data_IF_274427266902
#
_entry.id   IF_274427266902
#
_cell.length_a   1.000
_cell.length_b   1.000
_cell.length_c   1.000
_cell.angle_alpha   90.00
_cell.angle_beta   90.00
_cell.angle_gamma   90.00
#
_symmetry.space_group_name_H-M   'P 1'
#
loop_
_entity.id
_entity.type
_entity.pdbx_description
1 polymer ?
#
# COMPACT_ATOMS: atom_id res chain seq x y z
N UNK A 1 6.05 -9.52 -0.15
CA UNK A 1 5.18 -8.56 -0.75
C UNK A 1 3.54 -8.99 0.54
N UNK A 2 3.25 -8.27 1.68
CA UNK A 2 1.87 -8.90 1.70
C UNK A 2 0.74 -8.38 1.14
N UNK A 3 -0.33 -9.14 0.87
CA UNK A 3 -2.00 -9.36 0.62
C UNK A 3 -2.10 -7.34 0.44
N UNK A 4 -2.34 -7.51 -0.73
CA UNK A 4 -3.22 -5.63 -0.64
C UNK A 4 -4.71 -6.00 -0.96
N UNK A 5 -5.57 -5.10 0.06
CA UNK A 5 -6.58 -5.27 0.25
C UNK A 5 -7.31 -3.99 -0.45
N UNK A 6 -6.76 -2.51 -0.35
CA UNK A 6 -7.46 -1.71 -1.04
C UNK A 6 -6.39 -0.67 -2.15
N UNK A 7 -6.88 0.06 -3.28
CA UNK A 7 -6.10 0.57 -3.56
C UNK A 7 -7.23 1.82 -3.47
N UNK A 8 -6.18 2.72 -3.17
CA UNK A 8 -6.61 4.20 -3.06
C UNK A 8 -5.86 5.20 -4.66
N UNK A 9 -6.81 6.12 -4.96
CA UNK A 9 -6.13 7.48 -5.61
C UNK A 9 -6.02 8.52 -4.62
N UNK A 10 -4.98 9.37 -4.76
CA UNK A 10 -4.37 10.71 -4.25
C UNK A 10 -4.25 11.35 -5.27
N UNK A 11 -4.96 12.30 -5.08
CA UNK A 11 -4.31 13.89 -5.32
C UNK A 11 -4.29 15.29 -4.75
N UNK A 12 -4.15 16.05 -4.81
CA UNK A 12 -4.68 17.33 -3.97
C UNK A 12 -5.85 17.62 -3.94
N UNK A 13 -6.42 17.94 -2.86
CA UNK A 13 -8.35 18.43 -2.80
C UNK A 13 -8.58 19.22 -3.68
N UNK A 14 -8.25 20.56 -3.74
CA UNK A 14 -8.27 21.29 -4.36
C UNK A 14 -8.32 21.26 -6.66
N UNK A 15 -7.81 20.51 -6.69
CA UNK A 15 -7.27 19.93 -7.57
C UNK A 15 -7.64 18.30 -8.10
N UNK A 16 -8.38 17.90 -7.92
CA UNK A 16 -8.23 16.16 -7.90
C UNK A 16 -8.09 15.55 -9.31
N UNK A 17 -8.70 16.19 -10.00
CA UNK A 17 -8.28 15.60 -11.20
C UNK A 17 -7.32 16.29 -12.21
N UNK A 18 -6.37 16.43 -11.60
CA UNK A 18 -5.12 16.96 -12.20
C UNK A 18 -4.41 16.05 -12.55
N UNK A 19 -3.34 15.70 -13.98
CA UNK A 19 -1.97 15.09 -13.89
C UNK A 19 -1.17 14.46 -12.47
N UNK A 20 -1.32 15.73 -11.61
CA UNK A 20 -0.50 14.89 -10.45
C UNK A 20 -0.84 14.27 -9.58
N UNK A 21 -0.68 12.87 -9.24
CA UNK A 21 -1.69 12.06 -8.67
C UNK A 21 -1.12 10.79 -8.31
N UNK A 22 -1.36 10.15 -7.49
CA UNK A 22 -0.67 8.89 -7.03
C UNK A 22 -1.58 7.68 -6.87
N UNK A 23 -1.30 6.50 -7.04
CA UNK A 23 -2.67 5.14 -6.79
C UNK A 23 -1.28 4.21 -5.75
N UNK A 24 -2.21 4.18 -4.71
CA UNK A 24 -1.70 3.49 -4.22
C UNK A 24 -2.25 2.23 -3.27
N UNK A 25 -1.85 1.27 -2.97
CA UNK A 25 -2.28 -0.24 -3.00
C UNK A 25 -1.78 -0.12 -1.37
N UNK A 26 -2.84 -0.45 -0.20
CA UNK A 26 -2.90 -0.49 0.65
C UNK A 26 -3.14 -2.02 1.18
N UNK A 27 -2.37 -2.70 2.44
CA UNK A 27 -1.25 -1.72 3.42
C UNK A 27 -0.24 -1.46 2.28
N UNK A 28 0.46 -0.49 2.92
CA UNK A 28 1.42 0.59 2.39
C UNK A 28 2.66 0.73 3.41
N UNK A 29 3.86 0.45 3.17
CA UNK A 29 4.89 0.50 4.00
C UNK A 29 4.89 2.85 4.09
N UNK A 30 5.65 2.90 4.98
CA UNK A 30 6.11 4.16 5.22
C UNK A 30 6.52 4.85 3.89
N UNK A 31 7.79 4.55 3.76
CA UNK A 31 8.15 4.74 2.39
C UNK A 31 7.02 4.85 0.94
N UNK A 32 6.24 3.87 0.72
CA UNK A 32 5.42 3.71 -0.65
C UNK A 32 4.13 4.86 -0.16
N UNK A 33 4.14 5.48 1.13
CA UNK A 33 3.27 6.24 1.04
C UNK A 33 3.80 8.04 0.84
N UNK A 34 5.35 8.25 1.45
CA UNK A 34 5.94 8.87 1.08
C UNK A 34 5.98 9.41 -0.49
N UNK A 35 6.20 8.14 -1.34
CA UNK A 35 6.09 8.21 -2.70
C UNK A 35 5.37 8.69 -3.52
N UNK A 36 3.92 8.43 -3.09
CA UNK A 36 2.98 8.56 -3.36
C UNK A 36 2.50 10.30 -2.94
N UNK A 37 3.22 10.84 -1.92
CA UNK A 37 3.24 12.14 -1.89
C UNK A 37 3.92 13.14 -2.67
N UNK A 38 5.44 12.34 -3.03
CA UNK A 38 6.01 13.29 -3.93
C UNK A 38 5.39 13.26 -5.06
N UNK A 39 4.63 12.42 -5.83
CA UNK A 39 4.03 12.11 -6.81
C UNK A 39 2.77 13.20 -6.83
N UNK A 40 1.76 13.56 -5.83
CA UNK A 40 0.93 14.01 -5.83
C UNK A 40 1.59 15.70 -5.65
N UNK A 41 2.56 15.66 -5.39
CA UNK A 41 3.28 16.94 -4.79
C UNK A 41 3.27 17.52 -3.68
N UNK A 42 2.14 17.34 -2.41
CA UNK A 42 1.62 18.00 -1.63
C UNK A 42 2.00 19.01 -0.75
N UNK A 43 1.79 19.97 -0.73
CA UNK A 43 2.30 21.05 0.27
C UNK A 43 2.14 21.03 2.17
N UNK A 44 2.85 21.60 2.73
CA UNK A 44 2.28 21.55 4.26
C UNK A 44 1.05 21.93 4.66
N UNK A 45 0.50 22.89 3.69
CA UNK A 45 -1.09 23.37 4.10
C UNK A 45 -2.10 22.97 3.01
N UNK A 46 -1.86 21.95 2.52
CA UNK A 46 -2.73 21.64 1.23
C UNK A 46 -3.37 20.21 1.91
N UNK A 47 -4.41 20.08 1.00
CA UNK A 47 -5.28 19.16 2.01
C UNK A 47 -5.50 17.55 0.50
N UNK A 48 -5.24 16.71 1.04
CA UNK A 48 -5.10 15.50 0.32
C UNK A 48 -6.75 15.04 -0.18
N UNK A 49 -6.81 15.24 -1.35
CA UNK A 49 -8.27 13.98 -2.00
C UNK A 49 -7.50 12.92 -2.24
N UNK A 50 -8.61 11.95 -1.00
CA UNK A 50 -8.65 10.24 -1.22
C UNK A 50 -9.81 9.66 -1.93
N UNK A 51 -9.77 9.05 -2.56
CA UNK A 51 -10.87 7.90 -3.53
C UNK A 51 -10.29 6.38 -3.40
N UNK A 52 -11.28 5.51 -3.11
CA UNK A 52 -10.49 4.04 -2.87
C UNK A 52 -11.11 3.73 -4.38
N UNK A 53 -10.81 2.90 -4.98
CA UNK A 53 -10.92 2.74 -6.48
C UNK A 53 -10.90 1.38 -6.38
N UNK A 54 -10.32 0.32 -5.53
CA UNK A 54 -10.70 -0.98 -5.34
C UNK A 54 -10.12 -1.99 -4.20
N UNK A 55 -11.29 -2.69 -3.97
CA UNK A 55 -11.23 -3.25 -2.17
C UNK A 55 -10.93 -5.37 -2.46
N UNK A 56 -10.65 -5.54 -3.47
CA UNK A 56 -9.45 -6.70 -3.64
C UNK A 56 -9.95 -7.79 -2.75
N UNK A 57 -11.04 -8.32 -3.26
CA UNK A 57 -11.75 -8.94 -2.25
C UNK A 57 -12.94 -8.41 -1.22
N UNK A 58 -12.62 -7.30 -0.60
CA UNK A 58 -13.60 -7.11 0.66
C UNK A 58 -14.29 -5.90 0.12
N UNK A 59 -14.95 -6.04 -1.51
CA UNK A 59 -15.84 -5.16 -1.84
C UNK A 59 -17.56 -5.16 -1.03
N UNK A 60 -18.05 -5.59 -0.41
CA UNK A 60 -18.52 -5.52 0.78
C UNK A 60 -18.40 -4.25 1.72
N UNK A 61 -17.18 -4.02 1.94
CA UNK A 61 -16.96 -2.50 2.62
C UNK A 61 -16.94 -1.44 1.99
N UNK A 62 -17.30 -1.36 0.75
CA UNK A 62 -17.41 -0.20 -0.28
C UNK A 62 -18.56 0.37 0.26
N UNK A 63 -19.78 0.28 0.73
CA UNK A 63 -21.16 1.19 1.31
C UNK A 63 -20.85 1.55 2.31
N UNK A 64 -20.00 1.10 2.58
CA UNK A 64 -19.54 1.63 4.53
C UNK A 64 -18.62 2.92 4.51
N UNK A 65 -17.46 2.20 3.58
CA UNK A 65 -16.14 3.17 3.71
C UNK A 65 -16.05 4.19 2.85
N UNK A 66 -17.39 4.55 1.95
CA UNK A 66 -17.34 5.31 0.70
C UNK A 66 -18.09 6.57 1.35
N UNK A 67 -18.95 6.60 2.85
CA UNK A 67 -19.87 7.60 3.64
C UNK A 67 -18.92 7.44 4.91
N UNK A 68 -17.56 7.65 4.67
CA UNK A 68 -16.35 7.79 5.80
C UNK A 68 -15.53 8.77 5.35
N UNK A 69 -15.36 10.07 6.56
CA UNK A 69 -14.05 10.76 6.52
C UNK A 69 -13.36 10.10 6.99
N UNK A 70 -12.53 8.91 5.99
CA UNK A 70 -11.65 8.26 6.43
C UNK A 70 -9.89 9.10 5.93
N UNK A 71 -9.15 9.17 6.87
CA UNK A 71 -7.77 9.76 6.63
C UNK A 71 -6.97 8.32 6.33
N UNK A 72 -5.89 8.58 5.32
CA UNK A 72 -5.20 7.64 4.72
C UNK A 72 -4.25 6.60 5.63
N UNK A 73 -4.05 7.14 6.50
CA UNK A 73 -3.08 6.66 7.64
C UNK A 73 -4.18 5.31 8.58
N UNK A 74 -5.56 5.54 8.47
CA UNK A 74 -6.62 4.92 9.14
C UNK A 74 -6.95 3.79 7.86
N UNK A 75 -7.02 4.14 6.66
CA UNK A 75 -7.15 3.12 5.81
C UNK A 75 -6.12 2.30 5.97
N UNK A 76 -5.17 2.56 5.78
CA UNK A 76 -3.70 1.62 5.84
C UNK A 76 -3.71 0.99 6.70
N UNK A 77 -3.82 1.27 8.51
CA UNK A 77 -4.26 0.63 9.55
C UNK A 77 -5.27 -0.89 9.08
N UNK A 78 -6.64 -0.46 8.99
CA UNK A 78 -7.51 -1.27 8.66
C UNK A 78 -6.93 -2.22 7.67
N UNK A 79 -6.19 -1.76 6.43
CA UNK A 79 -6.22 -2.85 5.57
C UNK A 79 -4.85 -3.49 6.11
N UNK A 80 -3.83 -3.09 6.85
CA UNK A 80 -2.96 -4.30 7.31
C UNK A 80 -3.59 -5.08 8.08
N UNK A 81 -4.30 -4.88 9.11
CA UNK A 81 -5.01 -5.73 9.90
C UNK A 81 -5.82 -6.72 8.78
N UNK A 82 -6.62 -6.53 7.96
CA UNK A 82 -7.15 -7.47 7.32
C UNK A 82 -6.72 -8.37 6.20
N UNK A 83 -5.10 -7.46 6.20
CA UNK A 83 -4.44 -8.18 5.12
C UNK A 83 -3.44 -9.56 5.93
N UNK A 84 -3.41 -9.73 7.35
CA UNK A 84 -3.12 -10.45 7.94
C UNK A 84 -3.91 -11.90 8.26
N UNK A 85 -5.57 -11.32 7.94
CA UNK A 85 -6.17 -11.95 8.45
C UNK A 85 -6.67 -13.87 7.52
N UNK A 86 -6.44 -14.85 7.73
CA UNK A 86 -7.12 -16.20 7.12
C UNK A 86 -8.31 -16.05 6.50
N UNK A 87 -8.58 -16.70 5.84
CA UNK A 87 -10.53 -17.14 5.39
C UNK A 87 -11.26 -17.62 6.25
N UNK A 88 -11.15 -18.02 7.09
CA UNK A 88 -12.08 -18.03 8.23
C UNK A 88 -11.96 -17.05 9.03
N UNK A 89 -10.74 -16.21 9.52
CA UNK A 89 -11.17 -14.95 10.22
C UNK A 89 -11.58 -13.57 9.52
N UNK A 90 -11.54 -13.73 8.06
CA UNK A 90 -12.13 -12.95 6.71
C UNK A 90 -13.80 -13.33 6.51
N UNK A 91 -13.91 -14.37 6.52
CA UNK A 91 -15.64 -14.63 7.18
C UNK A 91 -16.32 -14.20 8.21
N UNK A 92 -14.92 -14.20 9.75
CA UNK A 92 -15.60 -13.97 10.80
C UNK A 92 -15.42 -12.39 10.86
N UNK A 93 -14.94 -11.73 9.95
CA UNK A 93 -15.46 -10.13 10.10
C UNK A 93 -16.15 -9.63 9.50
N UNK A 94 -16.61 -10.30 8.33
CA UNK A 94 -18.00 -9.70 7.84
C UNK A 94 -19.66 -10.42 8.58
N UNK A 95 -18.67 -11.27 9.22
CA UNK A 95 -20.26 -11.39 10.26
C UNK A 95 -20.00 -10.71 11.59
N UNK A 96 -19.26 -10.55 11.89
CA UNK A 96 -19.35 -9.62 13.10
C UNK A 96 -19.80 -8.14 12.52
N UNK A 97 -19.23 -7.74 11.34
CA UNK A 97 -19.44 -6.09 10.59
C UNK A 97 -21.15 -6.08 10.53
N UNK A 98 -21.56 -7.76 9.98
CA UNK A 98 -23.12 -7.82 9.92
C UNK A 98 -24.00 -7.85 11.14
N UNK A 99 -23.48 -8.13 12.59
CA UNK A 99 -23.74 -7.81 13.58
C UNK A 99 -23.84 -6.53 14.01
N UNK A 100 -22.50 -6.07 14.20
CA UNK A 100 -22.28 -4.21 14.38
C UNK A 100 -23.32 -3.45 13.49
N UNK A 101 -23.59 -3.67 12.23
CA UNK A 101 -23.93 -2.87 11.17
C UNK A 101 -26.23 -3.25 12.19
N UNK A 102 -26.25 -4.26 12.50
CA UNK A 102 -27.85 -4.89 12.92
C UNK A 102 -27.73 -3.84 14.25
N UNK A 103 -26.94 -4.16 15.28
CA UNK A 103 -26.62 -3.45 16.72
C UNK A 103 -26.87 -1.99 16.88
N UNK A 104 -25.91 -1.57 15.33
CA UNK A 104 -26.16 0.09 15.47
C UNK A 104 -27.81 0.63 14.99
N UNK A 105 -28.38 -0.22 13.90
CA UNK A 105 -29.76 -0.08 13.51
C UNK A 105 -30.88 -0.13 14.76
N UNK A 106 -30.37 -0.57 15.29
CA UNK A 106 -31.61 -1.12 16.30
C UNK A 106 -31.36 0.09 17.58
N UNK A 107 -30.44 0.16 17.92
CA UNK A 107 -29.55 1.08 18.60
C UNK A 107 -30.20 2.60 18.63
N UNK A 108 -30.62 3.00 17.18
CA UNK A 108 -30.24 4.27 16.62
C UNK A 108 -29.05 5.06 17.10
N UNK A 109 -28.19 4.33 16.84
CA UNK A 109 -26.56 4.81 17.59
C UNK A 109 -25.69 5.38 16.75
N UNK A 110 -26.41 4.99 15.28
CA UNK A 110 -25.72 5.92 13.93
C UNK A 110 -24.84 4.99 13.12
N UNK A 111 -24.01 5.73 12.70
CA UNK A 111 -23.12 5.43 11.23
C UNK A 111 -22.14 4.34 12.02
N UNK A 112 -22.00 3.12 11.19
CA UNK A 112 -20.25 2.90 11.48
C UNK A 112 -18.94 3.54 11.46
N UNK A 113 -17.98 3.73 12.64
CA UNK A 113 -16.94 4.44 11.93
C UNK A 113 -15.46 3.87 11.61
N UNK A 114 -14.44 4.59 11.88
CA UNK A 114 -13.55 3.81 11.43
C UNK A 114 -12.83 2.68 12.34
N UNK A 115 -12.92 3.61 13.44
CA UNK A 115 -12.64 2.84 14.44
C UNK A 115 -13.37 1.75 14.73
N UNK A 116 -14.95 1.57 14.52
CA UNK A 116 -15.56 0.32 14.63
C UNK A 116 -14.95 -0.82 13.68
N UNK A 117 -14.91 -0.43 12.57
CA UNK A 117 -14.30 -1.28 11.38
C UNK A 117 -12.80 -1.82 11.58
N UNK A 118 -11.87 -1.08 12.63
CA UNK A 118 -10.62 -1.26 13.33
C UNK A 118 -10.72 -2.52 14.42
N UNK A 119 -11.88 -2.48 15.08
CA UNK A 119 -11.91 -3.03 16.39
C UNK A 119 -12.10 -4.39 15.92
N UNK A 120 -13.33 -4.44 14.48
CA UNK A 120 -14.05 -5.87 14.55
C UNK A 120 -13.02 -6.39 13.83
N UNK A 121 -11.79 -5.76 12.63
CA UNK A 121 -10.44 -6.38 12.05
C UNK A 121 -9.93 -6.84 13.31
N UNK A 122 -9.68 -6.26 14.52
CA UNK A 122 -8.25 -7.17 15.72
C UNK A 122 -9.87 -8.14 16.44
N UNK A 123 -10.98 -8.02 16.65
CA UNK A 123 -11.88 -8.80 16.73
C UNK A 123 -11.98 -10.62 16.53
N UNK A 124 -11.99 -10.37 15.03
CA UNK A 124 -11.98 -11.32 14.06
C UNK A 124 -11.45 -12.28 14.31
N UNK A 125 -9.82 -12.67 14.69
CA UNK A 125 -9.23 -13.48 15.51
C UNK A 125 -8.97 -14.08 16.61
N UNK A 126 -10.17 -13.21 17.27
CA UNK A 126 -9.86 -12.93 18.83
C UNK A 126 -10.97 -13.96 19.30
N UNK A 127 -10.79 -14.38 20.71
CA UNK A 127 -11.57 -15.34 21.79
C UNK A 127 -13.33 -14.50 21.98
N UNK A 128 -13.53 -13.44 21.70
CA UNK A 128 -14.75 -12.94 21.59
C UNK A 128 -15.31 -13.02 20.19
N UNK A 129 -14.94 -13.64 19.25
CA UNK A 129 -15.54 -14.03 18.37
C UNK A 129 -15.25 -15.63 18.00
N UNK A 130 -16.52 -16.24 17.35
CA UNK A 130 -16.54 -17.85 17.70
C UNK A 130 -17.25 -18.18 16.32
N UNK A 131 -16.71 -18.82 15.77
CA UNK A 131 -17.39 -19.69 14.06
C UNK A 131 -17.71 -20.62 14.49
N UNK A 132 -18.71 -21.09 13.66
CA UNK A 132 -19.12 -22.39 13.47
C UNK A 132 -19.19 -23.35 12.42
N UNK A 133 -19.01 -24.04 11.46
CA UNK A 133 -18.98 -24.77 10.30
C UNK A 133 -20.24 -25.21 9.80
N UNK A 134 -21.40 -23.92 9.49
CA UNK A 134 -22.72 -24.34 9.57
C UNK A 134 -23.28 -23.25 8.17
N UNK A 135 -24.13 -23.93 7.56
CA UNK A 135 -24.56 -22.77 6.57
C UNK A 135 -26.33 -22.45 6.65
N UNK A 136 -26.76 -23.37 7.69
CA UNK A 136 -27.91 -23.07 7.58
C UNK A 136 -28.72 -23.50 9.22
N UNK A 137 -29.79 -23.52 9.32
CA UNK A 137 -30.20 -23.78 10.76
C UNK A 137 -30.18 -24.99 11.11
N UNK A 138 -30.80 -26.09 10.27
CA UNK A 138 -30.12 -27.57 10.78
C UNK A 138 -29.17 -28.19 10.84
N UNK A 139 -28.09 -27.48 10.08
CA UNK A 139 -26.63 -27.70 10.31
C UNK A 139 -26.20 -27.42 11.77
N UNK A 140 -26.36 -26.04 11.70
CA UNK A 140 -26.08 -25.53 12.71
C UNK A 140 -26.65 -26.16 14.09
N UNK A 141 -28.36 -26.38 14.17
CA UNK A 141 -29.06 -27.30 14.95
C UNK A 141 -28.30 -28.77 15.42
N UNK A 142 -27.72 -29.45 14.09
CA UNK A 142 -27.08 -30.67 14.36
C UNK A 142 -26.04 -30.39 15.27
N UNK A 143 -25.25 -29.41 15.22
CA UNK A 143 -23.88 -29.02 15.76
C UNK A 143 -24.14 -28.84 17.09
N UNK A 144 -24.77 -28.04 17.78
CA UNK A 144 -25.45 -28.20 18.71
C UNK A 144 -25.57 -29.50 20.05
N UNK A 145 -26.73 -30.02 19.08
CA UNK A 145 -26.82 -31.54 19.56
C UNK A 145 -26.17 -32.71 19.58
N UNK A 146 -25.30 -32.45 18.73
CA UNK A 146 -23.77 -33.89 18.34
C UNK A 146 -22.36 -33.36 19.65
N UNK A 147 -22.55 -31.80 20.02
CA UNK A 147 -21.45 -31.74 20.77
C UNK A 147 -22.01 -31.11 22.22
N UNK A 148 -22.98 -31.97 22.84
CA UNK A 148 -23.11 -31.31 24.14
C UNK A 148 -23.49 -30.51 25.26
N UNK A 149 -23.84 -28.92 23.71
CA UNK A 149 -24.49 -27.79 24.62
C UNK A 149 -25.97 -27.76 24.86
N UNK A 150 -26.42 -28.98 24.85
CA UNK A 150 -27.91 -29.06 25.20
C UNK A 150 -27.86 -29.98 26.28
N UNK A 151 -27.79 -29.92 27.50
CA UNK A 151 -28.04 -30.89 28.51
C UNK A 151 -29.39 -31.88 28.61
N UNK A 152 -30.48 -31.26 27.82
CA UNK A 152 -31.99 -32.17 27.37
C UNK A 152 -31.41 -33.49 26.69
N UNK A 153 -30.40 -32.98 25.91
CA UNK A 153 -30.28 -33.96 24.87
C UNK A 153 -29.07 -35.21 24.89
N UNK A 154 -28.52 -34.88 26.26
CA UNK A 154 -27.92 -36.09 26.82
C UNK A 154 -28.46 -37.47 27.00
N UNK A 155 -27.78 -38.09 26.29
CA UNK A 155 -27.94 -39.51 26.19
C UNK A 155 -29.30 -40.31 25.75
N UNK A 156 -29.31 -39.75 24.68
CA UNK A 156 -30.66 -39.96 23.77
C UNK A 156 -29.67 -41.04 23.08
N UNK A 157 -30.99 -42.45 22.26
CA UNK A 157 -30.52 -43.22 21.48
C UNK A 157 -30.09 -42.64 20.42
N UNK A 158 -29.42 -43.31 19.30
CA UNK A 158 -29.13 -43.03 17.79
C UNK A 158 -30.71 -42.68 16.90
N UNK A 159 -31.66 -43.46 17.07
CA UNK A 159 -32.81 -43.44 16.51
C UNK A 159 -33.89 -42.26 17.03
N UNK A 160 -33.50 -41.96 18.65
CA UNK A 160 -34.23 -40.71 18.74
C UNK A 160 -33.56 -39.70 18.44
N UNK A 161 -32.32 -39.04 18.15
CA UNK A 161 -31.19 -38.66 17.97
C UNK A 161 -31.60 -37.58 16.43
N UNK A 162 -31.58 -38.88 15.93
CA UNK A 162 -32.32 -38.39 14.11
C UNK A 162 -33.72 -38.02 13.80
N UNK A 163 -34.58 -38.25 15.21
CA UNK A 163 -35.77 -37.71 15.08
C UNK A 163 -35.95 -36.39 15.65
N UNK A 164 -35.08 -35.43 15.81
CA UNK A 164 -34.79 -33.97 16.55
C UNK A 164 -34.75 -32.98 15.08
N UNK A 165 -35.86 -31.99 15.46
CA UNK A 165 -35.96 -30.98 14.50
C UNK A 165 -34.41 -29.96 14.68
N UNK A 166 -33.78 -30.20 13.79
CA UNK A 166 -32.22 -29.88 13.90
C UNK A 166 -32.59 -28.44 13.21
N UNK A 167 -33.55 -27.67 12.59
CA UNK A 167 -33.34 -26.48 11.96
C UNK A 167 -33.99 -25.66 13.08
N UNK A 168 -35.20 -26.42 13.97
CA UNK A 168 -36.01 -25.12 15.09
C UNK A 168 -34.74 -25.21 16.39
N UNK A 169 -34.54 -26.11 16.42
CA UNK A 169 -32.95 -25.76 17.19
C UNK A 169 -31.82 -25.13 16.87
N UNK A 170 -31.48 -25.12 15.58
CA UNK A 170 -30.17 -24.13 15.16
C UNK A 170 -30.93 -22.46 15.11
N UNK A 171 -32.62 -22.41 14.71
CA UNK A 171 -33.44 -21.18 15.04
C UNK A 171 -33.24 -21.08 16.20
N UNK A 172 -33.72 -21.24 17.01
CA UNK A 172 -33.50 -21.36 18.59
C UNK A 172 -32.24 -20.85 19.37
N UNK A 173 -30.98 -21.55 18.81
CA UNK A 173 -30.10 -20.91 19.17
C UNK A 173 -29.30 -19.90 18.15
N UNK A 174 -29.58 -19.22 17.07
CA UNK A 174 -29.24 -18.00 16.39
C UNK A 174 -30.09 -17.23 16.75
N UNK A 175 -31.16 -17.31 17.70
CA UNK A 175 -32.02 -16.48 17.89
C UNK A 175 -31.66 -15.88 19.27
N UNK A 176 -31.44 -16.64 20.08
CA UNK A 176 -30.60 -16.14 21.29
C UNK A 176 -29.17 -16.03 21.79
N UNK A 177 -28.37 -16.42 20.53
CA UNK A 177 -26.85 -15.58 20.37
C UNK A 177 -26.88 -14.22 19.70
N UNK A 178 -27.85 -14.07 18.61
CA UNK A 178 -27.99 -13.02 17.93
C UNK A 178 -27.07 -13.44 16.86
N UNK A 179 -26.53 -14.70 16.55
CA UNK A 179 -25.49 -15.19 15.56
C UNK A 179 -26.01 -15.02 14.21
N UNK A 180 -24.65 -14.82 12.87
CA UNK A 180 -24.84 -14.85 11.78
C UNK A 180 -24.61 -15.88 10.82
N UNK A 181 -25.23 -16.33 9.29
CA UNK A 181 -24.58 -17.09 8.32
C UNK A 181 -23.87 -16.14 7.54
N UNK A 182 -22.44 -16.49 7.11
CA UNK A 182 -21.46 -15.93 6.36
C UNK A 182 -20.95 -16.84 5.78
N UNK A 183 -20.80 -17.01 4.31
CA UNK A 183 -20.15 -18.10 3.86
C UNK A 183 -20.47 -19.32 4.30
N UNK A 184 -19.77 -19.68 4.49
CA UNK A 184 -19.66 -21.43 5.00
C UNK A 184 -19.58 -21.27 6.52
N UNK A 185 -19.91 -20.14 7.09
CA UNK A 185 -20.14 -20.27 8.19
C UNK A 185 -20.98 -19.55 9.19
N UNK A 186 -21.15 -19.99 10.17
CA UNK A 186 -21.86 -19.36 11.75
C UNK A 186 -21.37 -18.42 12.56
N UNK A 187 -21.34 -17.19 12.63
CA UNK A 187 -20.52 -16.29 13.49
C UNK A 187 -21.11 -15.76 14.53
N UNK A 188 -20.64 -15.72 15.35
CA UNK A 188 -21.72 -15.57 16.96
C UNK A 188 -20.33 -14.04 17.92
N UNK A 189 -20.89 -13.10 18.22
CA UNK A 189 -19.82 -12.65 19.00
C UNK A 189 -20.18 -12.71 20.75
N UNK A 190 -19.56 -13.59 21.16
CA UNK A 190 -19.64 -13.70 23.17
C UNK A 190 -18.66 -12.82 23.71
N UNK A 191 -18.85 -11.53 24.37
CA UNK A 191 -18.35 -10.79 24.83
C UNK A 191 -17.96 -9.43 24.51
N UNK A 192 -16.91 -8.69 24.67
CA UNK A 192 -16.58 -7.59 24.12
C UNK A 192 -15.57 -7.50 23.41
N UNK A 193 -15.95 -6.64 22.07
CA UNK A 193 -14.98 -6.22 21.11
C UNK A 193 -13.66 -5.78 21.91
N UNK A 194 -12.50 -5.95 21.04
CA UNK A 194 -10.81 -5.82 21.33
C UNK A 194 -10.83 -4.61 20.84
N UNK A 195 -10.77 -3.60 21.38
CA UNK A 195 -10.39 -2.10 20.70
C UNK A 195 -8.93 -2.06 20.05
N UNK A 196 -8.61 -1.43 18.88
CA UNK A 196 -8.14 -0.98 18.38
C UNK A 196 -7.19 0.51 18.63
N UNK A 197 -5.62 0.20 18.93
CA UNK A 197 -5.32 1.13 19.39
C UNK A 197 -5.28 2.32 18.11
N UNK A 198 -5.35 3.73 19.00
CA UNK A 198 -5.75 5.03 18.08
C UNK A 198 -4.77 5.05 17.03
N UNK A 199 -5.13 5.68 15.83
CA UNK A 199 -3.84 5.61 14.46
C UNK A 199 -4.62 7.73 14.22
N UNK A 200 -2.91 8.01 14.32
CA UNK A 200 -3.24 9.59 13.68
C UNK A 200 -3.68 9.66 12.57
N UNK A 201 -4.49 10.41 12.78
CA UNK A 201 -4.91 11.58 10.77
C UNK A 201 -3.81 11.47 10.46
N UNK A 202 -3.09 12.22 11.08
CA UNK A 202 -1.51 12.51 10.08
C UNK A 202 -0.72 11.70 8.97
N UNK A 203 -0.05 12.14 7.90
CA UNK A 203 0.66 11.50 7.43
C UNK A 203 1.79 10.87 7.95
N UNK A 204 2.52 9.09 8.28
CA UNK A 204 3.35 8.81 9.10
C UNK A 204 4.47 9.55 8.78
N UNK A 205 5.06 9.19 9.99
CA UNK A 205 6.47 10.27 9.87
C UNK A 205 7.43 9.23 8.83
N UNK A 206 8.31 10.21 8.66
CA UNK A 206 9.08 9.59 7.61
C UNK A 206 10.39 8.54 8.54
N UNK A 207 10.51 7.13 7.89
CA UNK A 207 11.56 6.28 8.48
C UNK A 207 12.70 7.60 9.08
N UNK A 208 13.22 6.98 10.29
CA UNK A 208 15.14 7.03 10.46
C UNK A 208 15.75 5.96 9.22
N UNK A 209 15.64 4.87 8.75
CA UNK A 209 16.27 4.55 7.54
C UNK A 209 15.85 4.97 6.41
N UNK A 210 17.04 4.71 5.02
CA UNK A 210 16.58 5.00 4.11
C UNK A 210 16.02 3.70 3.22
N UNK A 211 16.54 2.67 3.40
CA UNK A 211 16.20 1.52 3.19
C UNK A 211 15.96 0.04 4.48
N UNK A 212 15.17 -0.54 4.53
CA UNK A 212 15.37 -1.91 5.06
C UNK A 212 14.93 -3.04 4.41
N UNK A 213 15.62 -3.87 4.83
CA UNK A 213 15.28 -5.31 4.28
C UNK A 213 15.00 -6.14 5.84
N UNK A 214 14.10 -7.15 5.42
CA UNK A 214 13.72 -7.78 5.95
C UNK A 214 14.01 -9.10 5.65
N UNK A 215 15.19 -10.29 6.40
CA UNK A 215 15.75 -10.94 5.56
C UNK A 215 15.21 -12.27 6.45
N UNK A 216 15.07 -13.71 6.02
CA UNK A 216 14.66 -15.01 6.10
C UNK A 216 15.57 -16.25 5.42
N UNK A 217 15.65 -17.15 5.68
CA UNK A 217 15.83 -18.61 5.41
C UNK A 217 14.53 -18.90 4.70
N UNK A 218 14.79 -19.85 3.21
CA UNK A 218 13.41 -20.20 2.62
C UNK A 218 12.28 -20.61 3.60
N UNK A 219 10.75 -20.49 3.09
CA UNK A 219 10.03 -20.41 3.84
C UNK A 219 9.59 -22.03 4.06
N UNK A 220 9.87 -22.62 3.42
CA UNK A 220 10.22 -24.33 3.90
C UNK A 220 10.60 -25.02 5.09
N UNK A 221 11.31 -24.16 5.83
CA UNK A 221 12.15 -24.22 6.84
C UNK A 221 11.48 -23.55 7.96
N UNK A 222 10.62 -24.44 8.55
CA UNK A 222 9.52 -24.09 9.83
C UNK A 222 10.02 -22.73 11.36
N UNK A 223 9.30 -21.82 10.92
CA UNK A 223 9.37 -20.72 12.26
C UNK A 223 10.42 -20.25 11.78
N UNK A 224 10.25 -18.99 10.85
CA UNK A 224 10.57 -18.38 9.94
C UNK A 224 11.82 -17.39 10.87
N UNK A 225 12.83 -17.24 11.27
CA UNK A 225 13.58 -16.76 11.83
C UNK A 225 14.08 -15.63 10.87
N UNK A 226 13.58 -14.78 11.18
CA UNK A 226 14.06 -13.20 10.03
C UNK A 226 15.28 -12.30 10.78
N UNK A 227 15.34 -11.97 10.18
CA UNK A 227 16.84 -10.70 10.61
C UNK A 227 16.09 -8.79 9.90
N UNK A 228 16.31 -7.85 10.53
CA UNK A 228 15.72 -6.90 9.65
C UNK A 228 17.31 -6.24 9.08
N UNK A 229 17.74 -5.67 8.44
CA UNK A 229 18.95 -5.03 7.80
C UNK A 229 18.73 -3.46 7.55
N UNK A 230 18.95 -2.64 8.08
CA UNK A 230 18.46 -0.58 7.62
C UNK A 230 19.93 -0.53 6.93
N UNK A 231 19.46 -0.38 5.47
CA UNK A 231 20.79 0.55 4.41
C UNK A 231 20.81 1.73 4.37
N UNK A 232 22.06 2.15 3.82
CA UNK A 232 23.21 1.64 3.71
C UNK A 232 24.01 0.93 5.02
N UNK A 233 24.20 0.16 5.34
CA UNK A 233 24.70 -0.92 6.21
C UNK A 233 26.43 -1.06 6.20
N UNK A 234 26.90 -0.91 7.39
CA UNK A 234 28.44 -1.19 7.54
C UNK A 234 28.66 -2.95 7.35
N UNK A 235 29.54 -3.14 6.79
CA UNK A 235 30.57 -4.30 6.60
C UNK A 235 29.89 -5.43 7.90
N UNK A 236 30.60 -4.95 9.76
CA UNK A 236 29.91 -5.78 10.39
C UNK A 236 28.73 -5.86 10.56
N UNK A 237 27.85 -4.70 10.19
CA UNK A 237 26.28 -4.79 10.36
C UNK A 237 25.81 -5.67 9.01
N UNK A 238 26.30 -6.11 8.16
CA UNK A 238 26.04 -7.24 7.62
C UNK A 238 26.66 -8.95 7.94
N UNK A 239 27.65 -8.77 7.85
CA UNK A 239 28.59 -10.06 8.88
C UNK A 239 27.55 -10.37 10.27
N UNK A 240 27.00 -9.25 11.06
CA UNK A 240 26.05 -9.81 12.24
C UNK A 240 24.61 -10.49 11.66
N UNK A 241 24.35 -10.05 10.79
CA UNK A 241 22.85 -10.29 9.74
C UNK A 241 22.73 -11.80 9.28
N UNK A 242 24.27 -11.90 8.82
CA UNK A 242 24.64 -13.35 8.43
C UNK A 242 24.90 -14.47 9.71
N UNK A 243 25.37 -13.81 10.77
CA UNK A 243 25.81 -14.57 11.88
C UNK A 243 24.05 -15.16 12.26
N UNK A 244 22.96 -13.83 12.61
CA UNK A 244 21.74 -14.19 13.00
C UNK A 244 21.35 -14.96 12.44
N UNK A 245 21.11 -14.77 11.35
CA UNK A 245 20.57 -16.05 10.17
C UNK A 245 21.39 -17.82 10.30
N UNK A 246 22.66 -17.39 10.50
CA UNK A 246 23.23 -18.78 11.09
C UNK A 246 24.07 -18.94 9.91
N UNK A 247 24.35 -18.76 8.89
CA UNK A 247 24.58 -18.25 7.03
C UNK A 247 25.85 -17.69 6.79
N UNK A 248 26.83 -18.30 5.94
CA UNK A 248 28.24 -17.83 6.07
C UNK A 248 28.01 -17.01 4.73
N UNK A 249 27.20 -16.53 4.13
CA UNK A 249 27.06 -15.81 2.55
C UNK A 249 25.62 -15.49 2.54
N UNK A 250 25.09 -14.65 1.22
CA UNK A 250 23.54 -14.77 1.47
C UNK A 250 23.06 -15.74 0.09
N UNK A 251 23.62 -16.98 -0.35
CA UNK A 251 23.06 -18.17 -0.65
C UNK A 251 21.61 -19.28 -0.03
N UNK A 252 20.65 -18.76 -0.82
CA UNK A 252 19.60 -19.29 -0.08
C UNK A 252 18.87 -18.25 0.88
N UNK A 253 19.34 -17.16 1.45
CA UNK A 253 18.46 -16.13 2.29
C UNK A 253 17.13 -15.38 1.15
N UNK A 254 16.15 -15.28 1.57
CA UNK A 254 15.40 -14.77 0.87
C UNK A 254 14.97 -13.05 1.49
N UNK A 255 14.58 -12.47 0.61
CA UNK A 255 13.85 -11.03 1.26
C UNK A 255 12.70 -11.03 1.48
N UNK A 256 11.69 -11.02 2.41
CA UNK A 256 11.20 -11.53 3.02
C UNK A 256 10.28 -10.05 2.44
N UNK A 257 10.39 -8.77 3.20
CA UNK A 257 10.24 -7.65 3.15
C UNK A 257 10.85 -6.78 2.86
N UNK A 258 10.55 -5.49 2.30
CA UNK A 258 11.39 -4.16 1.82
C UNK A 258 10.63 -2.80 1.91
N UNK A 259 11.36 -2.08 2.45
CA UNK A 259 11.07 -0.64 2.40
C UNK A 259 12.05 0.45 2.36
N UNK A 260 11.98 1.20 1.02
CA UNK A 260 12.67 2.54 1.11
C UNK A 260 12.02 3.40 0.85
N UNK A 261 13.13 4.46 0.45
CA UNK A 261 12.85 5.72 -0.01
C UNK A 261 12.90 5.98 -1.09
N UNK A 262 12.80 5.11 -2.32
CA UNK A 262 12.91 4.13 -3.40
C UNK A 262 12.11 3.24 -3.57
N UNK A 263 10.91 2.92 -3.50
CA UNK A 263 9.68 1.90 -3.04
C UNK A 263 10.45 0.72 -4.17
N UNK A 264 10.63 0.70 -5.75
CA UNK A 264 11.02 -0.29 -6.47
C UNK A 264 12.41 -0.12 -6.64
N UNK A 265 13.37 0.35 -6.12
CA UNK A 265 14.70 -0.28 -6.10
C UNK A 265 14.87 -1.57 -5.76
N UNK A 266 14.47 -2.17 -5.25
CA UNK A 266 14.66 -4.06 -4.74
C UNK A 266 14.64 -4.86 -6.23
N UNK A 267 13.93 -3.91 -7.13
CA UNK A 267 13.68 -4.57 -8.59
C UNK A 267 14.52 -4.24 -9.36
N UNK A 268 16.13 -3.48 -9.01
CA UNK A 268 17.14 -3.12 -10.02
C UNK A 268 18.15 -4.14 -9.64
N UNK A 269 18.22 -5.32 -8.66
CA UNK A 269 18.46 -6.08 -8.29
C UNK A 269 18.43 -7.52 -7.93
N UNK A 270 19.18 -8.74 -8.25
CA UNK A 270 18.77 -10.25 -7.42
C UNK A 270 18.98 -9.86 -5.89
N UNK A 271 18.46 -9.59 -4.85
CA UNK A 271 18.73 -9.64 -3.41
C UNK A 271 18.06 -10.88 -3.16
N UNK A 272 18.90 -11.53 -2.12
CA UNK A 272 20.18 -10.81 -1.82
C UNK A 272 21.33 -11.42 -2.15
N UNK A 273 21.70 -11.43 -3.43
CA UNK A 273 22.86 -11.95 -4.11
C UNK A 273 23.50 -11.11 -4.17
N UNK A 274 23.09 -9.61 -4.77
CA UNK A 274 24.06 -8.83 -4.73
C UNK A 274 23.42 -7.66 -3.77
N UNK A 275 24.10 -7.94 -2.59
CA UNK A 275 23.30 -7.01 -1.54
C UNK A 275 24.67 -6.18 -1.50
N UNK A 276 25.84 -6.50 -1.76
CA UNK A 276 26.75 -5.60 -1.77
C UNK A 276 26.59 -4.21 -2.81
N UNK A 277 26.40 -4.71 -3.99
CA UNK A 277 26.19 -3.59 -4.98
C UNK A 277 24.94 -2.37 -4.35
N UNK A 278 23.46 -3.30 -4.06
CA UNK A 278 22.82 -2.32 -3.35
C UNK A 278 23.10 -1.99 -2.35
N UNK A 279 23.73 -2.29 -1.36
CA UNK A 279 24.03 -1.55 -0.42
C UNK A 279 25.48 -0.38 -0.75
N UNK A 280 25.83 -0.57 -2.15
CA UNK A 280 26.92 0.69 -2.50
C UNK A 280 25.66 1.74 -2.98
N UNK A 281 24.63 1.64 -3.71
CA UNK A 281 23.28 2.49 -4.06
C UNK A 281 23.24 3.27 -3.08
N UNK A 282 22.59 2.50 -1.89
CA UNK A 282 22.19 3.08 -0.53
C UNK A 282 22.96 4.45 -0.02
N UNK A 283 24.66 3.66 -0.05
CA UNK A 283 25.34 4.66 -0.06
C UNK A 283 25.52 5.85 -0.79
N UNK A 284 25.13 6.04 -1.69
CA UNK A 284 25.15 7.40 -2.98
C UNK A 284 24.11 8.07 -2.71
N UNK A 285 22.58 7.11 -2.64
CA UNK A 285 21.58 7.72 -2.47
C UNK A 285 21.46 8.30 -1.14
N UNK A 286 22.39 8.18 0.03
CA UNK A 286 22.28 8.77 0.95
C UNK A 286 22.58 10.22 1.19
N UNK A 287 24.13 10.19 0.18
CA UNK A 287 24.52 11.32 0.05
C UNK A 287 23.75 12.38 -1.00
N UNK A 288 22.26 12.37 -1.43
CA UNK A 288 22.13 12.99 -2.26
C UNK A 288 21.05 13.44 -0.67
N UNK A 289 20.93 15.26 -1.58
CA UNK A 289 19.51 16.09 -0.55
C UNK A 289 18.26 15.57 -0.45
N UNK A 290 17.36 15.42 0.15
CA UNK A 290 16.26 14.63 0.67
C UNK A 290 15.33 15.00 -0.63
N UNK A 291 15.53 16.57 -0.70
CA UNK A 291 14.90 17.83 -2.18
C UNK A 291 15.27 17.19 -3.36
N UNK A 292 16.18 16.32 -4.28
CA UNK A 292 16.78 15.70 -5.09
C UNK A 292 16.07 14.47 -4.78
N UNK A 293 15.90 13.69 -3.97
CA UNK A 293 14.94 11.95 -4.33
C UNK A 293 14.38 12.00 -5.12
N UNK A 294 13.12 13.11 -5.53
CA UNK A 294 12.38 13.17 -6.70
C UNK A 294 12.68 13.14 -7.76
N UNK A 295 13.60 13.87 -7.98
CA UNK A 295 14.59 14.16 -9.56
C UNK A 295 15.57 12.70 -9.76
N UNK A 296 15.70 11.98 -8.84
CA UNK A 296 16.29 11.12 -9.12
C UNK A 296 15.22 9.63 -9.11
N UNK A 297 13.96 9.30 -8.83
CA UNK A 297 12.97 8.38 -8.96
C UNK A 297 12.65 9.04 -10.28
N UNK A 298 12.15 10.46 -10.43
CA UNK A 298 12.21 10.48 -12.47
C UNK A 298 12.61 10.16 -13.14
N UNK A 299 13.86 10.19 -13.22
CA UNK A 299 15.60 9.92 -13.86
C UNK A 299 15.31 8.02 -14.08
N UNK A 300 14.93 7.34 -12.89
CA UNK A 300 14.89 5.80 -12.72
C UNK A 300 13.88 5.35 -13.62
N UNK A 301 12.93 6.38 -13.30
CA UNK A 301 10.96 6.27 -14.41
C UNK A 301 11.31 6.51 -15.84
N UNK A 302 12.10 7.53 -16.04
CA UNK A 302 12.12 7.88 -17.52
C UNK A 302 12.90 6.68 -18.31
N UNK A 303 14.00 6.00 -17.64
CA UNK A 303 15.00 5.15 -17.96
C UNK A 303 14.42 3.67 -17.94
N UNK A 304 13.37 3.44 -17.62
CA UNK A 304 13.05 2.56 -17.62
C UNK A 304 14.03 1.26 -16.75
N UNK A 305 14.80 1.99 -15.51
CA UNK A 305 16.25 1.20 -14.79
C UNK A 305 15.64 0.29 -14.63
N UNK A 306 16.14 -1.42 -14.68
CA UNK A 306 16.30 -2.57 -14.21
C UNK A 306 17.46 -3.36 -13.80
N UNK A 307 18.69 -2.18 -13.49
CA UNK A 307 19.53 -3.06 -13.18
C UNK A 307 20.74 -1.62 -12.40
N UNK A 308 21.30 -2.22 -11.05
CA UNK A 308 21.89 -1.62 -10.53
C UNK A 308 23.23 -0.73 -10.98
N UNK A 309 24.07 -0.91 -11.83
CA UNK A 309 24.84 -0.07 -12.64
C UNK A 309 24.29 1.26 -13.15
N UNK A 310 23.16 0.91 -13.94
CA UNK A 310 22.75 2.10 -14.57
C UNK A 310 21.72 3.32 -13.52
N UNK A 311 21.00 2.56 -12.43
CA UNK A 311 20.95 3.13 -11.49
C UNK A 311 21.94 3.87 -10.62
N UNK A 312 22.93 3.71 -10.42
CA UNK A 312 24.46 4.42 -9.88
C UNK A 312 25.10 5.24 -10.72
N UNK A 313 24.74 5.43 -12.09
CA UNK A 313 25.17 6.20 -13.20
C UNK A 313 24.26 7.24 -13.09
N UNK A 314 23.32 6.86 -12.92
CA UNK A 314 22.20 8.36 -12.93
C UNK A 314 21.92 8.79 -11.69
N UNK A 315 22.53 8.03 -10.68
CA UNK A 315 22.84 8.91 -8.80
C UNK A 315 23.89 9.96 -9.26
N UNK A 316 25.23 9.19 -10.00
CA UNK A 316 26.70 10.34 -10.03
C UNK A 316 26.23 11.07 -11.27
N UNK A 317 25.28 11.33 -12.01
CA UNK A 317 25.18 12.59 -12.68
C UNK A 317 23.94 13.00 -12.48
N UNK A 318 23.17 12.64 -11.21
CA UNK A 318 21.80 14.05 -11.15
C UNK A 318 22.13 15.31 -11.02
N UNK A 319 23.20 16.16 -11.39
CA UNK A 319 23.26 17.47 -11.56
C UNK A 319 22.94 17.81 -13.05
N UNK A 320 23.01 16.71 -14.03
CA UNK A 320 23.15 17.03 -15.42
C UNK A 320 21.81 17.38 -15.74
N UNK A 321 20.82 16.87 -14.76
CA UNK A 321 19.30 17.27 -14.95
C UNK A 321 18.42 17.79 -14.40
N UNK A 322 17.24 18.25 -14.85
CA UNK A 322 16.60 19.39 -13.88
C UNK A 322 15.36 18.84 -14.07
N UNK A 323 14.78 18.64 -12.57
CA UNK A 323 13.07 18.58 -12.45
C UNK A 323 12.28 19.78 -11.92
N UNK A 324 11.13 19.99 -12.67
CA UNK A 324 10.09 21.12 -12.64
C UNK A 324 8.79 20.22 -11.88
N UNK A 325 8.76 19.82 -10.65
CA UNK A 325 7.90 19.28 -9.94
C UNK A 325 6.07 19.69 -9.87
N UNK A 326 5.77 21.15 -10.62
CA UNK A 326 4.78 22.29 -10.98
C UNK A 326 4.35 21.63 -12.20
N UNK A 327 5.18 20.84 -12.98
CA UNK A 327 4.29 20.55 -14.09
C UNK A 327 4.20 19.24 -14.40
N UNK A 328 3.07 18.65 -14.86
CA UNK A 328 2.78 17.03 -14.78
C UNK A 328 1.78 17.12 -16.08
N UNK A 329 1.31 17.71 -17.05
CA UNK A 329 0.92 18.08 -18.04
C UNK A 329 1.29 18.84 -19.33
N UNK A 330 0.91 18.88 -20.39
CA UNK A 330 1.59 19.32 -21.49
C UNK A 330 0.61 20.59 -21.38
N UNK A 331 -0.48 21.42 -20.82
CA UNK A 331 -0.98 22.12 -20.65
C UNK A 331 -0.35 23.15 -19.44
N UNK A 332 0.09 22.38 -18.68
CA UNK A 332 1.10 23.05 -17.44
C UNK A 332 2.35 23.44 -17.77
N UNK A 333 2.85 22.80 -18.74
CA UNK A 333 4.34 22.96 -19.68
C UNK A 333 3.84 24.69 -20.71
N UNK A 334 2.76 24.21 -21.27
CA UNK A 334 2.42 25.44 -22.22
C UNK A 334 2.13 26.69 -21.02
N UNK A 335 1.21 26.64 -20.67
CA UNK A 335 1.64 27.99 -19.19
C UNK A 335 2.83 28.65 -18.69
N UNK A 336 3.46 27.57 -18.41
CA UNK A 336 4.66 27.92 -17.98
C UNK A 336 5.75 28.49 -19.03
N UNK A 337 5.92 27.87 -19.81
CA UNK A 337 6.36 28.80 -21.54
C UNK A 337 5.47 30.13 -21.46
N UNK A 338 4.07 30.42 -21.19
CA UNK A 338 3.70 31.81 -21.41
C UNK A 338 3.83 32.42 -20.39
N UNK A 339 4.23 32.29 -19.33
CA UNK A 339 4.24 32.58 -18.39
C UNK A 339 6.24 33.37 -18.27
N UNK A 340 6.60 32.79 -19.25
CA UNK A 340 8.06 32.88 -19.22
C UNK A 340 8.25 34.08 -20.29
N UNK A 341 7.33 34.10 -21.67
CA UNK A 341 7.59 34.88 -22.68
C UNK A 341 6.85 35.95 -22.16
N UNK A 342 5.89 36.20 -21.21
CA UNK A 342 5.20 37.24 -21.09
C UNK A 342 4.72 37.32 -19.75
N UNK A 343 4.10 38.68 -19.26
CA UNK A 343 3.50 38.86 -17.79
C UNK A 343 1.82 37.52 -18.07
N UNK A 344 2.06 37.03 -16.45
CA UNK A 344 1.06 35.72 -16.30
C UNK A 344 -0.52 36.49 -16.57
N UNK A 345 -0.83 37.76 -16.23
CA UNK A 345 -1.84 38.29 -16.49
C UNK A 345 -2.12 38.43 -17.92
N UNK A 346 -1.22 38.57 -19.30
CA UNK A 346 -1.58 38.07 -20.42
C UNK A 346 -1.02 36.60 -20.88
N UNK A 347 -0.72 35.80 -20.16
CA UNK A 347 -1.10 34.39 -20.45
C UNK A 347 -2.20 34.14 -20.36
N UNK A 348 -2.60 34.39 -19.20
CA UNK A 348 -3.69 33.96 -18.41
C UNK A 348 -5.05 34.19 -19.43
N UNK A 349 -4.53 35.57 -20.13
CA UNK A 349 -6.01 35.98 -21.36
C UNK A 349 -5.73 34.94 -22.60
N UNK A 350 -4.64 34.51 -22.97
CA UNK A 350 -4.52 33.92 -24.11
C UNK A 350 -5.41 32.78 -24.09
N UNK A 351 -5.19 31.92 -23.41
CA UNK A 351 -5.92 30.90 -22.85
C UNK A 351 -7.12 29.87 -23.59
N UNK A 352 -7.95 30.77 -23.54
CA UNK A 352 -9.10 30.45 -24.73
C UNK A 352 -8.80 30.63 -25.92
N UNK A 353 -7.64 31.08 -26.30
CA UNK A 353 -7.26 31.17 -27.83
C UNK A 353 -6.38 30.31 -28.54
N UNK A 354 -5.54 29.61 -27.17
CA UNK A 354 -4.50 28.86 -27.57
C UNK A 354 -5.16 26.91 -27.62
N UNK A 355 -4.47 26.41 -28.22
CA UNK A 355 -4.80 25.02 -27.74
C UNK A 355 -3.08 24.89 -26.79
N UNK A 356 -3.58 24.61 -25.87
CA UNK A 356 -2.24 24.80 -24.70
C UNK A 356 -1.78 23.21 -24.55
N UNK A 357 -2.58 22.06 -25.46
CA UNK A 357 -1.83 20.76 -25.06
C UNK A 357 -1.16 20.90 -26.23
N UNK A 358 -1.64 20.82 -27.83
CA UNK A 358 -0.60 20.88 -28.96
C UNK A 358 0.49 21.90 -28.88
N UNK A 359 0.17 22.78 -27.92
CA UNK A 359 1.55 23.70 -27.24
C UNK A 359 2.90 23.39 -26.68
N UNK A 360 1.91 22.76 -25.01
CA UNK A 360 3.19 22.27 -24.62
C UNK A 360 3.33 20.65 -24.83
N UNK A 361 3.48 20.10 -25.53
CA UNK A 361 3.93 18.86 -26.41
C UNK A 361 4.59 19.49 -27.39
N UNK A 362 4.92 21.02 -28.08
CA UNK A 362 5.24 21.32 -28.88
C UNK A 362 6.95 22.12 -28.05
N UNK A 363 6.27 22.61 -26.87
CA UNK A 363 7.60 22.72 -26.10
C UNK A 363 8.65 21.63 -25.34
N UNK A 364 7.53 20.81 -24.83
CA UNK A 364 7.82 19.54 -24.15
C UNK A 364 9.13 18.58 -25.28
N UNK A 365 8.70 18.75 -26.83
CA UNK A 365 9.56 17.60 -27.64
C UNK A 365 11.02 18.82 -27.56
N UNK A 366 10.49 20.28 -28.18
CA UNK A 366 11.77 21.46 -28.29
C UNK A 366 12.87 21.35 -27.07
N UNK A 367 12.42 21.13 -26.23
CA UNK A 367 13.44 21.01 -24.78
C UNK A 367 13.60 19.52 -24.39
N UNK A 368 14.00 18.72 -25.27
CA UNK A 368 13.62 17.11 -25.34
C UNK A 368 13.42 16.75 -24.20
N UNK A 369 12.75 17.20 -23.10
CA UNK A 369 11.59 16.90 -22.10
C UNK A 369 11.43 15.45 -22.18
N UNK A 370 10.75 15.09 -20.70
CA UNK A 370 9.98 13.76 -20.64
C UNK A 370 9.02 14.10 -19.27
N UNK A 371 7.63 14.20 -19.46
CA UNK A 371 6.30 14.03 -18.35
C UNK A 371 6.79 12.73 -17.44
N UNK A 372 7.40 12.93 -16.36
CA UNK A 372 7.46 11.87 -15.23
C UNK A 372 5.90 11.77 -14.25
N UNK A 373 5.79 11.13 -13.57
CA UNK A 373 5.18 11.11 -12.28
C UNK A 373 5.34 11.87 -11.45
N UNK A 374 6.89 12.71 -11.18
CA UNK A 374 7.54 13.26 -10.06
C UNK A 374 7.53 14.90 -10.82
N UNK A 375 6.93 15.44 -12.01
CA UNK A 375 6.92 16.12 -13.11
C UNK A 375 7.78 16.58 -14.48
N UNK A 376 8.11 17.59 -14.67
CA UNK A 376 8.56 17.82 -15.96
C UNK A 376 10.11 17.86 -15.81
N UNK A 377 11.03 16.70 -16.62
CA UNK A 377 11.97 16.13 -16.47
C UNK A 377 13.35 16.88 -18.01
N UNK A 378 14.06 17.24 -17.85
CA UNK A 378 14.85 17.78 -19.21
C UNK A 378 16.65 17.33 -18.35
N UNK A 379 17.26 17.65 -19.52
CA UNK A 379 19.02 18.48 -18.90
C UNK A 379 19.38 19.14 -19.13
N UNK A 380 19.71 19.31 -18.02
CA UNK A 380 20.64 20.84 -18.09
C UNK A 380 20.73 21.88 -19.23
N UNK A 381 21.14 21.25 -20.30
CA UNK A 381 21.72 21.25 -21.54
C UNK A 381 20.67 21.66 -22.75
N UNK A 382 19.74 21.12 -22.17
CA UNK A 382 18.69 21.09 -23.19
C UNK A 382 18.96 19.55 -24.56
N UNK A 383 19.69 18.90 -24.27
CA UNK A 383 20.37 17.77 -25.25
C UNK A 383 19.12 16.76 -25.39
N UNK A 384 19.21 15.69 -26.07
CA UNK A 384 18.38 14.39 -26.10
C UNK A 384 18.48 13.65 -24.53
N UNK A 385 17.68 13.63 -23.77
CA UNK A 385 17.73 12.56 -22.91
C UNK A 385 18.58 11.05 -22.81
N UNK A 386 19.92 11.66 -22.47
CA UNK A 386 20.58 9.43 -22.90
C UNK A 386 20.64 8.88 -21.46
N UNK A 387 20.67 7.94 -21.23
CA UNK A 387 21.62 7.58 -19.88
C UNK A 387 22.56 7.50 -19.81
N UNK A 388 23.43 7.30 -18.87
CA UNK A 388 24.77 7.39 -19.02
C UNK A 388 25.78 6.20 -19.74
N UNK A 389 25.34 5.27 -19.95
CA UNK A 389 25.40 4.08 -20.56
C UNK A 389 25.26 4.63 -21.95
N UNK A 390 24.07 4.82 -22.66
CA UNK A 390 24.11 5.54 -23.69
C UNK A 390 25.60 6.74 -24.15
N UNK A 391 25.45 7.55 -23.22
CA UNK A 391 26.27 8.88 -23.22
C UNK A 391 27.79 8.42 -23.39
N UNK A 392 27.90 6.79 -22.69
CA UNK A 392 29.25 6.30 -22.88
C UNK A 392 29.48 5.76 -24.45
N UNK A 393 28.59 5.07 -25.02
CA UNK A 393 28.51 4.45 -26.05
C UNK A 393 28.62 5.84 -27.44
N UNK A 394 27.92 6.75 -27.54
CA UNK A 394 28.38 8.07 -28.00
C UNK A 394 29.34 8.69 -28.33
N UNK A 395 29.71 8.92 -26.84
CA UNK A 395 31.00 9.12 -26.68
C UNK A 395 32.40 8.13 -27.70
N UNK A 396 32.43 6.98 -27.22
CA UNK A 396 32.92 5.98 -28.06
C UNK A 396 33.24 6.04 -29.74
N UNK A 397 32.09 6.07 -30.01
CA UNK A 397 31.53 6.26 -31.73
C UNK A 397 31.74 7.22 -32.06
N UNK A 398 32.10 8.62 -31.45
CA UNK A 398 32.31 9.77 -31.96
C UNK A 398 33.68 9.91 -31.82
N UNK A 399 34.76 8.98 -30.99
CA UNK A 399 35.73 9.26 -31.31
C UNK A 399 36.90 8.01 -32.50
N UNK A 400 36.07 7.24 -32.69
CA UNK A 400 36.58 6.53 -33.79
C UNK A 400 36.39 7.29 -35.70
#
# INVERSE_FOLDING_TARGET
MGKKILRVYLAKNDTPYSAAYAKLELPASPWEVWDAMDKVRLQENEELYLEIEDYYGFEYLAPHLTELDASLNELNDLAGRLAVLDETEQEAFDGLLRLEIQRKAESNSGILTMQDLRDLAISAGADCCHVVGATSDAELGRFYAENGFMEELDGLSDGVFEMLDFAGIGRMMRCSENGVFVGNLYVLQDGELTTAPPVQKTLPEKPGYLFRLTLGLHPDIGDAHTVTLDLPAAEAELLDAQEQLGVEGWEGVTVIDYDGIIPYAAEFTDLPMELEEFNAFTKTTRDIPRSEVPKLKALLEQFEVQDIETAMGLTEHLADYILTPGISSPQEAALDQLCFIMDREEAVRLIPYVNLFNYGETVIHADNAALTSYGLLHRADYEPMLSPIQQKQEKEMTMQ
#
